data_IF_572337442211
#
_entry.id   IF_572337442211
#
_cell.length_a   1.000
_cell.length_b   1.000
_cell.length_c   1.000
_cell.angle_alpha   90.00
_cell.angle_beta   90.00
_cell.angle_gamma   90.00
#
_symmetry.space_group_name_H-M   'P 1'
#
loop_
_entity.id
_entity.type
_entity.pdbx_description
1 polymer ?
#
# COMPACT_ATOMS: atom_id res chain seq x y z
N UNK A 1 -9.17 12.88 13.99
CA UNK A 1 -7.96 12.05 14.26
C UNK A 1 -8.41 10.39 14.31
N UNK A 2 -9.13 10.39 15.10
CA UNK A 2 -9.12 8.66 16.43
C UNK A 2 -9.69 7.85 15.54
N UNK A 3 -10.27 7.93 14.17
CA UNK A 3 -11.18 6.77 13.64
C UNK A 3 -9.97 6.41 12.76
N UNK A 4 -9.70 6.64 11.97
CA UNK A 4 -8.17 6.27 11.41
C UNK A 4 -7.31 5.44 11.79
N UNK A 5 -7.18 5.53 12.83
CA UNK A 5 -5.92 4.79 13.44
C UNK A 5 -6.15 3.07 13.97
N UNK A 6 -7.41 3.17 14.27
CA UNK A 6 -7.85 1.27 14.11
C UNK A 6 -8.14 0.89 12.79
N UNK A 7 -8.38 1.69 11.33
CA UNK A 7 -8.58 1.37 10.45
C UNK A 7 -7.17 0.84 9.97
N UNK A 8 -6.42 1.85 10.05
CA UNK A 8 -4.86 1.62 9.72
C UNK A 8 -4.03 0.56 10.25
N UNK A 9 -4.25 0.42 11.59
CA UNK A 9 -3.95 -0.69 12.15
C UNK A 9 -4.71 -1.97 12.07
N UNK A 10 -5.91 -1.66 11.84
CA UNK A 10 -6.22 -3.59 10.92
C UNK A 10 -5.86 -3.44 9.53
N UNK A 11 -5.82 -2.74 8.92
CA UNK A 11 -5.68 -2.53 7.16
C UNK A 11 -3.75 -3.16 7.08
N UNK A 12 -3.02 -2.85 8.44
CA UNK A 12 -1.85 -3.30 8.46
C UNK A 12 -1.60 -4.90 9.07
N UNK A 13 -2.49 -4.96 10.02
CA UNK A 13 -2.43 -6.55 10.45
C UNK A 13 -2.87 -7.32 9.77
N UNK A 14 -3.89 -7.14 8.48
CA UNK A 14 -4.08 -7.91 7.78
C UNK A 14 -2.88 -7.78 6.60
N UNK A 15 -2.67 -6.69 6.44
CA UNK A 15 -1.04 -6.97 5.73
C UNK A 15 -0.22 -8.08 5.95
N UNK A 16 -0.04 -8.09 7.48
CA UNK A 16 1.29 -8.92 7.89
C UNK A 16 0.85 -10.25 8.02
N UNK A 17 -0.55 -10.55 8.12
CA UNK A 17 -1.18 -11.64 8.44
C UNK A 17 -1.14 -12.49 6.43
N UNK A 18 -1.88 -11.45 5.58
CA UNK A 18 -1.38 -11.77 3.93
C UNK A 18 -0.17 -12.03 3.93
N UNK A 19 1.07 -11.38 4.39
CA UNK A 19 2.73 -11.49 4.17
C UNK A 19 3.34 -12.70 4.43
N UNK A 20 1.94 -13.15 5.49
CA UNK A 20 2.84 -14.86 6.43
C UNK A 20 2.42 -15.92 5.63
N UNK A 21 0.89 -15.51 4.92
CA UNK A 21 -0.32 -16.67 4.73
C UNK A 21 0.67 -16.80 3.19
N UNK A 22 0.91 -15.70 2.28
CA UNK A 22 0.86 -15.57 0.80
C UNK A 22 2.03 -14.59 0.34
N UNK A 23 3.09 -14.54 0.79
CA UNK A 23 4.48 -13.74 0.65
C UNK A 23 4.24 -13.10 -0.93
N UNK A 24 3.95 -14.01 -2.12
CA UNK A 24 3.86 -13.50 -3.12
C UNK A 24 2.56 -12.74 -3.82
N UNK A 25 1.53 -12.59 -3.04
CA UNK A 25 0.38 -11.54 -3.58
C UNK A 25 1.03 -10.65 -2.50
N UNK A 26 1.03 -10.96 -1.45
CA UNK A 26 1.94 -9.43 -0.72
C UNK A 26 2.76 -8.46 -1.46
N UNK A 27 3.52 -9.78 -1.94
CA UNK A 27 4.79 -8.72 -3.10
C UNK A 27 3.78 -8.00 -4.38
N UNK A 28 3.32 -8.87 -4.68
CA UNK A 28 2.27 -8.16 -6.28
C UNK A 28 1.39 -7.15 -5.33
N UNK A 29 1.12 -7.36 -4.53
CA UNK A 29 0.02 -5.78 -3.93
C UNK A 29 0.64 -4.52 -3.50
N UNK A 30 2.17 -5.05 -3.15
CA UNK A 30 3.03 -3.72 -2.77
C UNK A 30 3.64 -3.28 -3.61
N UNK A 31 3.64 -3.93 -4.73
CA UNK A 31 4.53 -3.34 -6.22
C UNK A 31 3.67 -2.72 -7.09
N UNK A 32 1.92 -3.21 -6.74
CA UNK A 32 1.19 -2.67 -7.43
C UNK A 32 0.78 -0.98 -6.70
N UNK A 33 0.75 -1.07 -5.56
CA UNK A 33 0.50 -0.10 -4.62
C UNK A 33 1.83 1.37 -5.16
N UNK A 34 2.70 0.62 -4.76
CA UNK A 34 4.17 1.23 -5.35
C UNK A 34 4.33 1.64 -6.77
N UNK A 35 4.08 1.37 -7.79
CA UNK A 35 4.06 1.53 -9.26
C UNK A 35 2.87 2.39 -9.67
N UNK A 36 1.68 2.57 -8.88
CA UNK A 36 0.71 3.42 -8.75
C UNK A 36 0.98 4.88 -7.90
N UNK A 37 1.97 4.81 -7.22
CA UNK A 37 2.64 6.21 -6.26
C UNK A 37 3.78 6.80 -7.06
N UNK A 38 4.19 6.08 -8.27
CA UNK A 38 5.06 6.19 -8.82
C UNK A 38 4.71 7.07 -10.01
N UNK A 39 3.45 6.45 -10.37
CA UNK A 39 2.78 7.18 -11.68
C UNK A 39 2.24 8.27 -11.49
N UNK A 40 1.80 8.11 -9.47
CA UNK A 40 1.17 9.62 -9.78
C UNK A 40 2.38 10.37 -8.89
N UNK A 41 3.33 10.25 -8.59
CA UNK A 41 4.51 10.91 -8.63
C UNK A 41 5.11 11.78 -10.09
N UNK A 42 5.26 10.67 -10.90
CA UNK A 42 5.87 11.17 -12.13
C UNK A 42 4.58 12.24 -13.16
N UNK A 43 3.27 11.80 -12.89
CA UNK A 43 2.59 12.71 -13.33
C UNK A 43 2.50 14.03 -12.45
N UNK A 44 2.79 14.28 -11.51
CA UNK A 44 3.01 15.53 -10.62
C UNK A 44 4.45 16.30 -11.33
N UNK A 45 5.51 15.25 -11.95
CA UNK A 45 6.57 15.93 -12.33
C UNK A 45 6.49 16.46 -13.27
N UNK A 46 5.80 16.06 -14.77
CA UNK A 46 5.71 16.35 -15.95
C UNK A 46 4.80 17.55 -16.01
N UNK A 47 4.85 18.24 -15.39
CA UNK A 47 3.74 19.39 -15.22
C UNK A 47 4.82 20.69 -14.52
N UNK A 48 5.85 20.66 -14.17
CA UNK A 48 6.71 21.88 -14.02
C UNK A 48 7.90 22.06 -15.38
#
# INVERSE_FOLDING_TARGET
MELIMPELAKQYDVAEQLKAENQMEWVRQMNACKAQAEEVVKAELIYD
#
